data_IF_840770477304
#
_entry.id   IF_840770477304
#
_cell.length_a   1.000
_cell.length_b   1.000
_cell.length_c   1.000
_cell.angle_alpha   90.00
_cell.angle_beta   90.00
_cell.angle_gamma   90.00
#
_symmetry.space_group_name_H-M   'P 1'
#
loop_
_entity.id
_entity.type
_entity.pdbx_description
1 polymer ?
#
# COMPACT_ATOMS: atom_id res chain seq x y z
N UNK A 1 -2.40 7.96 -54.43
CA UNK A 1 -2.23 7.31 -53.26
C UNK A 1 -2.02 9.32 -52.24
N UNK A 2 -1.27 9.86 -53.14
CA UNK A 2 -0.57 10.80 -52.28
C UNK A 2 -1.71 11.99 -52.09
N UNK A 3 -3.04 12.46 -52.75
CA UNK A 3 -3.88 13.36 -52.66
C UNK A 3 -4.80 13.37 -51.21
N UNK A 4 -5.26 12.10 -51.30
CA UNK A 4 -5.70 11.99 -49.55
C UNK A 4 -5.25 12.27 -48.03
N UNK A 5 -4.07 11.25 -48.48
CA UNK A 5 -2.73 11.10 -47.53
C UNK A 5 -1.88 12.16 -47.22
N UNK A 6 -1.78 13.50 -47.73
CA UNK A 6 -1.18 14.33 -47.70
C UNK A 6 -1.65 15.53 -46.83
N UNK A 7 -2.99 15.42 -46.23
CA UNK A 7 -3.92 15.98 -45.86
C UNK A 7 -3.84 15.53 -44.20
N UNK A 8 -2.93 14.18 -43.77
CA UNK A 8 -2.56 13.74 -42.98
C UNK A 8 -1.30 13.89 -42.07
N UNK A 9 -0.71 14.45 -42.91
CA UNK A 9 0.83 14.55 -42.99
C UNK A 9 1.00 15.62 -41.76
N UNK A 10 0.71 16.24 -41.58
CA UNK A 10 0.76 16.96 -40.43
C UNK A 10 -0.08 16.73 -38.91
N UNK A 11 0.21 16.50 -38.24
CA UNK A 11 -0.55 16.17 -36.67
C UNK A 11 -1.56 17.63 -36.52
N UNK A 12 -2.76 17.29 -37.10
CA UNK A 12 -4.04 18.04 -36.22
C UNK A 12 -4.67 17.23 -35.35
N UNK A 13 -5.08 18.10 -34.11
CA UNK A 13 -6.37 17.76 -33.24
C UNK A 13 -7.37 16.86 -34.27
N UNK A 14 -7.59 15.65 -33.53
CA UNK A 14 -8.68 15.07 -33.94
C UNK A 14 -9.03 14.63 -35.26
N UNK A 15 -8.27 14.92 -35.83
CA UNK A 15 -8.28 14.42 -37.44
C UNK A 15 -7.88 13.07 -37.84
N UNK A 16 -9.67 12.48 -37.65
CA UNK A 16 -9.67 11.04 -38.34
C UNK A 16 -9.63 10.79 -39.69
N UNK A 17 -9.81 9.63 -40.01
CA UNK A 17 -9.88 8.99 -41.22
C UNK A 17 -11.94 8.98 -41.25
N UNK A 18 -12.00 8.88 -40.35
CA UNK A 18 -13.75 9.03 -40.81
C UNK A 18 -14.46 10.32 -40.25
N UNK A 19 -13.85 11.26 -39.92
CA UNK A 19 -13.73 12.69 -39.71
C UNK A 19 -14.09 12.31 -37.98
N UNK A 20 -15.60 12.20 -37.31
CA UNK A 20 -15.85 12.02 -36.51
C UNK A 20 -15.30 10.54 -35.51
N UNK A 21 -15.05 9.47 -36.18
CA UNK A 21 -14.76 7.90 -35.94
C UNK A 21 -13.38 7.69 -36.30
N UNK A 22 -12.54 7.24 -35.49
CA UNK A 22 -10.98 6.91 -36.04
C UNK A 22 -10.89 5.72 -37.20
N UNK A 23 -12.09 4.97 -37.11
CA UNK A 23 -12.76 3.68 -38.10
C UNK A 23 -13.99 3.63 -38.98
N UNK A 24 -13.90 4.11 -40.10
CA UNK A 24 -14.84 4.40 -40.95
C UNK A 24 -16.06 2.93 -40.94
N UNK A 25 -15.04 2.06 -40.93
CA UNK A 25 -15.93 1.07 -40.78
C UNK A 25 -16.34 0.57 -39.50
N UNK A 26 -16.10 1.13 -38.55
CA UNK A 26 -16.69 0.55 -37.46
C UNK A 26 -17.02 2.12 -36.26
N UNK A 27 -18.04 2.56 -36.54
CA UNK A 27 -18.69 3.96 -36.48
C UNK A 27 -19.25 3.76 -34.57
N UNK A 28 -19.31 2.45 -33.83
CA UNK A 28 -19.62 2.49 -32.71
C UNK A 28 -18.19 2.37 -31.51
N UNK A 29 -17.10 2.56 -32.27
CA UNK A 29 -15.79 3.00 -31.59
C UNK A 29 -15.58 4.37 -31.65
N UNK A 30 -16.66 5.04 -30.46
CA UNK A 30 -15.60 6.63 -30.55
C UNK A 30 -14.97 6.96 -28.98
N UNK A 31 -13.79 7.08 -29.10
CA UNK A 31 -12.58 6.97 -28.20
C UNK A 31 -13.08 8.19 -27.21
N UNK A 32 -13.31 8.39 -25.69
CA UNK A 32 -13.31 9.38 -25.30
C UNK A 32 -11.87 9.74 -24.72
N UNK A 33 -11.77 11.30 -24.84
CA UNK A 33 -10.71 12.31 -24.45
C UNK A 33 -9.87 11.87 -23.02
N UNK A 34 -9.14 11.53 -23.37
CA UNK A 34 -7.83 11.24 -22.23
C UNK A 34 -8.21 12.45 -20.87
N UNK A 35 -8.01 11.97 -19.53
CA UNK A 35 -7.79 13.38 -18.36
C UNK A 35 -6.52 13.85 -18.72
N UNK A 36 -6.55 15.32 -18.50
CA UNK A 36 -5.61 16.21 -18.64
C UNK A 36 -4.40 16.02 -17.48
N UNK A 37 -3.27 16.20 -17.58
CA UNK A 37 -1.69 16.08 -17.30
C UNK A 37 -2.34 16.84 -15.46
N UNK A 38 -2.79 17.88 -15.60
CA UNK A 38 -2.53 18.69 -14.42
C UNK A 38 -4.18 18.18 -13.62
N UNK A 39 -4.85 17.71 -14.30
CA UNK A 39 -5.87 16.89 -13.37
C UNK A 39 -5.42 15.48 -12.80
N UNK A 40 -4.97 14.88 -13.55
CA UNK A 40 -4.11 13.80 -13.04
C UNK A 40 -2.74 14.29 -11.54
N UNK A 41 -2.35 15.39 -12.06
CA UNK A 41 -1.55 15.70 -10.52
C UNK A 41 -2.31 16.50 -9.82
N UNK A 42 -2.84 17.02 -9.75
CA UNK A 42 -4.08 17.81 -9.06
C UNK A 42 -4.66 16.61 -8.01
N UNK A 43 -5.16 15.19 -8.67
CA UNK A 43 -5.92 14.51 -7.82
C UNK A 43 -4.36 13.89 -6.95
N UNK A 44 -3.27 13.35 -7.79
CA UNK A 44 -2.33 12.78 -6.92
C UNK A 44 -2.07 13.43 -5.46
N UNK A 45 -1.94 14.76 -5.90
CA UNK A 45 -1.24 15.93 -4.63
C UNK A 45 -2.63 15.93 -3.63
N UNK A 46 -3.51 15.83 -3.75
CA UNK A 46 -4.70 15.93 -2.88
C UNK A 46 -5.33 14.86 -2.41
N UNK A 47 -4.69 13.62 -2.64
CA UNK A 47 -4.18 11.91 -2.01
C UNK A 47 -2.91 12.37 -1.16
N UNK A 48 -2.11 12.98 -1.70
CA UNK A 48 -0.68 12.55 -0.97
C UNK A 48 -1.11 13.78 0.26
N UNK A 49 -1.88 14.69 0.25
CA UNK A 49 -1.91 15.79 1.39
C UNK A 49 -2.67 14.96 2.53
N UNK A 50 -4.37 14.44 2.07
CA UNK A 50 -4.82 13.99 3.21
C UNK A 50 -5.67 12.37 2.52
N UNK A 51 -4.84 11.42 2.54
CA UNK A 51 -5.39 10.31 1.98
C UNK A 51 -6.96 9.51 2.83
N UNK A 52 -7.01 9.78 3.64
CA UNK A 52 -8.66 9.76 4.29
C UNK A 52 -9.85 10.76 4.13
N UNK A 53 -9.34 11.56 3.61
CA UNK A 53 -10.77 12.74 3.27
C UNK A 53 -10.25 12.70 1.95
N UNK A 54 -9.56 12.46 0.99
CA UNK A 54 -9.49 12.58 -0.46
C UNK A 54 -8.79 10.83 -0.87
N UNK A 55 -9.95 9.99 -0.04
CA UNK A 55 -9.65 8.39 -0.85
C UNK A 55 -10.16 8.20 -2.16
N UNK A 56 -9.80 7.12 -2.56
CA UNK A 56 -9.56 7.03 -4.10
C UNK A 56 -11.06 6.92 -4.40
N UNK A 57 -12.12 6.32 -3.52
CA UNK A 57 -13.54 6.57 -3.74
C UNK A 57 -14.24 8.35 -3.88
N UNK A 58 -13.77 8.87 -3.22
CA UNK A 58 -13.85 10.12 -3.04
C UNK A 58 -13.56 11.22 -4.26
N UNK A 59 -12.34 10.67 -4.94
CA UNK A 59 -11.74 11.13 -5.90
C UNK A 59 -12.81 10.45 -7.07
N UNK A 60 -12.42 9.28 -6.90
CA UNK A 60 -13.85 9.37 -8.20
C UNK A 60 -15.13 9.69 -8.23
N UNK A 61 -15.47 10.15 -7.40
CA UNK A 61 -16.79 10.48 -7.26
C UNK A 61 -16.59 12.13 -7.13
N UNK A 62 -15.67 12.91 -7.34
CA UNK A 62 -15.61 14.39 -7.46
C UNK A 62 -15.39 14.76 -8.67
N UNK A 63 -14.33 13.61 -9.40
CA UNK A 63 -13.87 14.10 -10.77
C UNK A 63 -14.53 13.30 -12.11
N UNK A 64 -15.40 12.02 -11.52
CA UNK A 64 -16.60 11.16 -12.30
C UNK A 64 -15.73 10.62 -13.16
N UNK A 65 -14.70 9.92 -12.47
CA UNK A 65 -13.28 9.00 -12.74
C UNK A 65 -13.70 7.62 -12.41
N UNK A 66 -13.58 6.59 -13.03
CA UNK A 66 -13.49 5.20 -12.59
C UNK A 66 -12.48 4.82 -11.63
N UNK A 67 -13.40 4.23 -10.49
CA UNK A 67 -12.41 3.84 -9.42
C UNK A 67 -10.54 3.30 -9.58
N UNK A 68 -11.32 2.38 -10.96
CA UNK A 68 -9.41 1.62 -11.42
C UNK A 68 -8.69 2.90 -11.62
N UNK A 69 -9.47 3.43 -12.51
CA UNK A 69 -9.26 4.81 -13.47
C UNK A 69 -8.45 5.81 -12.29
N UNK A 70 -8.50 5.81 -11.07
CA UNK A 70 -8.28 6.75 -10.33
C UNK A 70 -6.83 6.34 -9.43
N UNK A 71 -6.94 4.66 -9.43
CA UNK A 71 -5.80 3.84 -8.80
C UNK A 71 -4.62 4.05 -9.95
N UNK A 72 -4.69 4.24 -11.34
CA UNK A 72 -4.22 3.69 -12.16
C UNK A 72 -2.97 5.46 -12.04
N UNK A 73 -4.09 6.30 -12.10
CA UNK A 73 -3.30 7.75 -11.97
C UNK A 73 -2.60 8.09 -10.99
N UNK A 74 -2.58 7.22 -9.70
CA UNK A 74 -2.30 7.46 -8.62
C UNK A 74 -0.73 6.71 -8.56
N UNK A 75 -0.90 5.43 -9.16
CA UNK A 75 0.45 4.79 -9.25
C UNK A 75 1.04 5.04 -10.54
N UNK A 76 0.70 5.51 -11.58
CA UNK A 76 1.62 6.35 -12.21
C UNK A 76 2.33 7.76 -12.09
N UNK A 77 1.54 8.32 -11.11
CA UNK A 77 2.13 9.20 -10.67
C UNK A 77 3.39 9.15 -10.07
N UNK A 78 3.32 8.21 -8.74
CA UNK A 78 4.17 8.10 -7.65
C UNK A 78 5.33 7.16 -8.51
N UNK A 79 5.12 6.89 -9.78
CA UNK A 79 6.27 6.00 -10.49
C UNK A 79 6.84 7.71 -11.61
N UNK A 80 6.09 8.50 -11.77
CA UNK A 80 6.43 9.86 -12.10
C UNK A 80 7.37 10.66 -11.36
N UNK A 81 7.11 10.34 -10.12
CA UNK A 81 8.02 11.54 -8.77
C UNK A 81 9.15 11.16 -8.49
N UNK A 82 8.91 9.22 -8.86
CA UNK A 82 10.44 8.22 -8.35
C UNK A 82 11.36 8.66 -9.94
N UNK A 83 11.18 8.68 -10.56
CA UNK A 83 11.68 8.89 -11.86
C UNK A 83 12.23 10.17 -11.72
N UNK A 84 11.15 11.13 -10.97
CA UNK A 84 12.24 12.48 -11.50
C UNK A 84 13.06 12.34 -10.32
N UNK A 85 13.08 11.83 -9.10
CA UNK A 85 14.15 11.28 -8.21
C UNK A 85 15.05 10.80 -8.62
N UNK A 86 15.30 9.89 -9.44
CA UNK A 86 16.17 8.93 -9.74
C UNK A 86 17.18 10.22 -10.94
N UNK A 87 16.38 11.21 -11.22
CA UNK A 87 17.45 12.20 -12.34
C UNK A 87 16.73 11.81 -13.48
N UNK A 88 15.37 11.09 -14.29
CA UNK A 88 15.66 10.45 -15.26
C UNK A 88 15.00 11.77 -15.83
N UNK A 89 15.32 11.69 -17.18
CA UNK A 89 14.46 13.04 -18.25
C UNK A 89 13.11 12.59 -18.11
N UNK A 90 12.24 12.91 -17.83
CA UNK A 90 10.73 13.01 -18.53
C UNK A 90 10.04 13.96 -19.96
N UNK A 91 9.61 12.70 -20.53
CA UNK A 91 9.44 13.35 -22.09
C UNK A 91 7.64 14.37 -21.87
N UNK A 92 8.17 15.44 -21.25
CA UNK A 92 6.87 16.52 -20.94
C UNK A 92 6.69 17.18 -22.69
N UNK A 93 7.47 17.07 -23.68
CA UNK A 93 7.04 18.08 -24.71
C UNK A 93 6.11 16.56 -25.46
N UNK A 94 6.52 15.58 -25.83
CA UNK A 94 5.97 14.52 -26.31
C UNK A 94 4.13 14.64 -25.47
N UNK A 95 4.34 14.79 -24.34
CA UNK A 95 2.89 14.23 -23.42
C UNK A 95 2.02 15.75 -23.64
N UNK A 96 2.50 17.02 -24.04
CA UNK A 96 1.87 18.38 -24.33
C UNK A 96 1.02 18.08 -25.30
N UNK A 97 2.41 17.59 -26.64
CA UNK A 97 1.71 17.29 -28.49
C UNK A 97 0.76 16.24 -28.33
N UNK A 98 0.24 15.04 -27.20
CA UNK A 98 -0.58 14.23 -27.45
C UNK A 98 -1.46 15.03 -26.55
N UNK A 99 -1.38 15.14 -25.76
CA UNK A 99 -2.76 16.34 -24.77
C UNK A 99 -3.74 16.76 -26.05
N UNK A 100 -2.81 17.77 -26.99
CA UNK A 100 -3.61 18.63 -27.87
C UNK A 100 -3.91 17.86 -29.25
N UNK A 101 -3.03 16.75 -29.35
CA UNK A 101 -4.12 16.38 -30.82
C UNK A 101 -5.28 14.89 -30.01
N UNK A 102 -5.13 14.76 -28.79
CA UNK A 102 -6.46 14.20 -28.41
C UNK A 102 -7.39 14.93 -28.27
N UNK A 103 -7.36 16.25 -28.38
CA UNK A 103 -8.42 17.25 -27.73
C UNK A 103 -8.51 16.93 -26.38
N UNK A 104 -7.65 16.57 -25.50
CA UNK A 104 -8.28 16.77 -23.95
C UNK A 104 -8.49 17.85 -23.15
N UNK A 105 -10.11 17.86 -22.76
CA UNK A 105 -11.11 18.75 -22.22
C UNK A 105 -10.30 19.17 -20.80
N UNK A 106 -10.02 20.40 -20.80
CA UNK A 106 -9.74 20.88 -19.19
C UNK A 106 -11.31 20.96 -18.41
N UNK A 107 -11.10 19.63 -17.59
CA UNK A 107 -12.37 19.72 -16.77
C UNK A 107 -12.30 20.51 -15.42
N UNK A 108 -13.35 21.79 -15.65
CA UNK A 108 -13.46 22.19 -14.03
C UNK A 108 -13.87 21.85 -13.59
N UNK A 109 -13.75 21.45 -12.17
CA UNK A 109 -14.51 20.73 -11.18
C UNK A 109 -15.53 20.72 -10.36
N UNK A 110 -15.98 21.86 -11.84
CA UNK A 110 -17.78 22.39 -11.29
C UNK A 110 -18.86 22.38 -12.57
N UNK A 111 -19.58 21.66 -12.67
CA UNK A 111 -20.82 22.21 -13.65
C UNK A 111 -21.06 21.23 -14.68
N UNK A 112 -21.46 20.65 -14.46
CA UNK A 112 -22.69 20.15 -15.10
C UNK A 112 -22.60 17.74 -14.99
N UNK A 113 -23.77 17.63 -14.46
CA UNK A 113 -24.06 16.39 -14.73
C UNK A 113 -24.17 15.87 -16.14
N UNK A 114 -23.69 16.09 -16.99
CA UNK A 114 -24.03 15.46 -18.52
C UNK A 114 -23.63 13.92 -18.43
N UNK A 115 -24.54 13.16 -19.48
CA UNK A 115 -24.97 11.78 -19.04
C UNK A 115 -24.01 11.00 -19.36
N UNK A 116 -23.00 11.18 -19.70
CA UNK A 116 -21.06 10.09 -19.45
C UNK A 116 -21.13 9.61 -18.25
N UNK A 117 -22.08 10.00 -17.28
CA UNK A 117 -21.92 8.85 -16.00
C UNK A 117 -22.56 7.47 -16.03
N UNK A 118 -22.99 7.46 -17.23
CA UNK A 118 -23.31 5.83 -17.38
C UNK A 118 -22.34 5.02 -17.88
N UNK A 119 -21.08 5.41 -18.29
CA UNK A 119 -19.80 4.11 -18.86
C UNK A 119 -19.01 4.18 -17.90
N UNK A 120 -19.11 5.03 -16.72
CA UNK A 120 -18.15 4.78 -14.96
C UNK A 120 -19.09 3.73 -14.16
N UNK A 121 -20.42 4.38 -14.11
CA UNK A 121 -21.04 3.40 -13.07
C UNK A 121 -20.62 1.51 -13.93
N UNK A 122 -20.92 1.43 -15.38
CA UNK A 122 -21.00 0.06 -15.87
C UNK A 122 -19.77 -0.15 -15.96
N UNK A 123 -18.54 0.70 -16.02
CA UNK A 123 -17.01 0.16 -15.52
C UNK A 123 -16.61 -0.54 -14.48
N UNK A 124 -17.66 0.43 -12.92
CA UNK A 124 -17.51 -0.18 -12.21
C UNK A 124 -18.33 -1.46 -11.69
N UNK A 125 -19.24 -1.71 -12.59
CA UNK A 125 -20.19 -2.27 -12.03
C UNK A 125 -19.55 -4.31 -12.37
N UNK A 126 -19.22 -3.71 -13.86
CA UNK A 126 -18.96 -5.03 -14.47
C UNK A 126 -17.50 -5.62 -14.02
N UNK A 127 -16.92 -4.75 -13.19
CA UNK A 127 -15.88 -4.65 -12.66
C UNK A 127 -15.75 -5.73 -11.27
N UNK A 128 -17.04 -5.43 -10.36
CA UNK A 128 -17.14 -6.10 -9.74
C UNK A 128 -17.80 -7.32 -9.47
N UNK A 129 -18.61 -7.45 -11.11
CA UNK A 129 -19.02 -9.03 -11.70
C UNK A 129 -17.79 -9.44 -11.86
N UNK A 130 -16.70 -9.08 -12.12
CA UNK A 130 -15.81 -9.90 -12.54
C UNK A 130 -14.63 -10.31 -11.31
N UNK A 131 -15.00 -9.51 -10.27
CA UNK A 131 -14.52 -10.40 -9.49
C UNK A 131 -12.88 -10.12 -9.17
N UNK A 132 -12.41 -9.20 -10.42
CA UNK A 132 -10.99 -8.56 -9.96
C UNK A 132 -10.46 -8.06 -8.78
N UNK A 133 -10.83 -8.56 -7.55
CA UNK A 133 -10.32 -7.90 -6.76
C UNK A 133 -9.18 -7.89 -6.10
N UNK A 134 -7.85 -8.63 -6.52
CA UNK A 134 -6.20 -8.77 -6.31
C UNK A 134 -5.88 -6.70 -6.60
N UNK A 135 -6.53 -6.31 -6.91
CA UNK A 135 -5.56 -4.43 -6.84
C UNK A 135 -6.13 -4.01 -5.90
N UNK A 136 -6.85 -4.18 -4.84
CA UNK A 136 -7.07 -3.07 -4.01
C UNK A 136 -5.97 -3.75 -2.80
N UNK A 137 -5.70 -4.93 -2.82
CA UNK A 137 -4.74 -5.17 -1.48
C UNK A 137 -3.28 -4.36 -1.90
N UNK A 138 -3.50 -3.70 -3.05
CA UNK A 138 -1.56 -3.43 -4.02
C UNK A 138 -1.39 -2.25 -2.81
N UNK A 139 -2.09 -1.61 -2.25
CA UNK A 139 -1.43 -0.04 -1.31
C UNK A 139 -1.28 -0.13 -0.32
N UNK A 140 -1.04 -1.37 0.20
CA UNK A 140 -0.57 -1.77 1.44
C UNK A 140 1.25 -1.69 1.57
N UNK A 141 1.89 -0.65 1.15
CA UNK A 141 3.79 -0.77 0.81
C UNK A 141 3.94 -1.71 -0.25
N UNK A 142 4.67 -0.96 -1.17
CA UNK A 142 5.30 -1.72 -2.81
C UNK A 142 6.53 -2.56 -2.37
N UNK A 143 5.91 -3.73 -2.47
CA UNK A 143 6.67 -5.22 -2.04
C UNK A 143 7.33 -5.59 -3.81
N UNK A 144 8.77 -5.60 -3.78
CA UNK A 144 9.08 -6.08 -4.80
C UNK A 144 8.72 -7.71 -5.74
N UNK A 145 7.34 -7.85 -5.69
CA UNK A 145 6.84 -9.44 -5.80
C UNK A 145 6.64 -9.10 -7.71
N UNK A 146 6.67 -9.74 -8.82
CA UNK A 146 6.37 -9.81 -9.88
C UNK A 146 4.71 -10.42 -10.15
N UNK A 147 3.99 -10.11 -9.82
CA UNK A 147 2.78 -10.50 -9.68
C UNK A 147 2.57 -11.56 -11.01
N UNK A 148 2.19 -12.75 -10.42
CA UNK A 148 1.92 -13.86 -11.85
C UNK A 148 1.07 -13.33 -12.95
N UNK A 149 1.37 -13.67 -14.15
CA UNK A 149 0.17 -13.41 -15.04
C UNK A 149 -1.33 -13.94 -15.41
N UNK A 150 -1.14 -14.90 -14.51
CA UNK A 150 -2.69 -16.29 -14.05
C UNK A 150 -3.18 -15.29 -12.92
N UNK A 151 -2.89 -13.92 -12.54
CA UNK A 151 -3.96 -12.58 -12.07
C UNK A 151 -3.89 -13.79 -10.43
N UNK A 152 -2.79 -14.60 -9.80
CA UNK A 152 -3.01 -15.01 -8.29
C UNK A 152 -2.46 -13.68 -7.61
N UNK A 153 -2.82 -13.78 -6.73
CA UNK A 153 -2.23 -12.47 -5.63
C UNK A 153 -1.43 -12.95 -5.09
N UNK A 154 -0.49 -11.93 -4.76
CA UNK A 154 1.14 -11.87 -4.08
C UNK A 154 0.79 -12.67 -2.70
N UNK A 155 2.24 -13.00 -2.57
CA UNK A 155 2.14 -13.77 -1.37
C UNK A 155 2.83 -13.32 -0.07
N UNK A 156 3.31 -12.49 -0.40
CA UNK A 156 4.47 -12.04 0.25
C UNK A 156 3.91 -10.61 1.48
N UNK A 157 2.68 -9.60 0.94
CA UNK A 157 1.68 -9.14 1.82
C UNK A 157 1.31 -9.73 2.91
N UNK A 158 0.44 -10.83 2.57
CA UNK A 158 -0.47 -11.79 3.35
C UNK A 158 0.50 -12.57 4.26
N UNK A 159 2.12 -12.65 4.01
CA UNK A 159 2.86 -13.41 4.97
C UNK A 159 3.47 -12.86 5.92
N UNK A 160 3.45 -11.56 5.36
CA UNK A 160 4.01 -10.04 6.47
C UNK A 160 3.05 -10.08 7.36
N UNK A 161 2.02 -9.70 6.86
CA UNK A 161 0.81 -9.50 7.40
C UNK A 161 0.32 -10.83 8.76
N UNK A 162 0.18 -11.73 8.16
CA UNK A 162 0.47 -13.20 8.98
C UNK A 162 1.63 -13.09 10.22
N UNK A 163 2.72 -12.71 9.51
CA UNK A 163 3.98 -12.90 10.54
C UNK A 163 3.22 -11.76 11.51
N UNK A 164 3.18 -10.44 11.22
CA UNK A 164 2.84 -9.23 12.26
C UNK A 164 2.38 -9.48 13.25
N UNK A 165 1.17 -10.39 12.74
CA UNK A 165 -0.04 -11.30 13.80
C UNK A 165 0.64 -11.79 14.45
N UNK A 166 1.49 -12.71 14.50
CA UNK A 166 1.90 -13.97 15.03
C UNK A 166 2.66 -13.27 15.94
N UNK A 167 3.68 -12.35 15.80
CA UNK A 167 4.58 -11.98 16.36
C UNK A 167 3.87 -11.09 17.52
N UNK A 168 2.96 -10.32 17.20
CA UNK A 168 1.92 -9.81 18.36
C UNK A 168 1.62 -10.43 19.12
N UNK A 169 1.06 -11.51 18.37
CA UNK A 169 0.14 -12.95 19.80
C UNK A 169 0.98 -13.37 20.59
N UNK A 170 2.09 -13.87 20.12
CA UNK A 170 3.66 -14.41 21.01
C UNK A 170 4.08 -13.11 22.07
N UNK A 171 4.08 -11.98 21.29
CA UNK A 171 4.88 -10.94 22.18
C UNK A 171 3.57 -10.92 23.25
N UNK A 172 2.30 -10.50 23.60
CA UNK A 172 1.01 -10.58 24.53
C UNK A 172 1.42 -11.82 25.16
N UNK A 173 1.42 -12.95 24.77
CA UNK A 173 1.41 -14.51 25.68
C UNK A 173 2.67 -14.47 26.38
N UNK A 174 4.34 -13.97 25.75
CA UNK A 174 5.08 -13.80 26.63
C UNK A 174 5.27 -13.04 27.66
N UNK A 175 4.08 -11.62 27.55
CA UNK A 175 4.05 -10.67 28.51
C UNK A 175 3.12 -11.29 29.43
N UNK A 176 1.79 -12.13 29.42
CA UNK A 176 1.10 -12.90 30.16
C UNK A 176 2.07 -14.31 30.95
N UNK A 177 2.83 -14.47 30.37
CA UNK A 177 3.85 -15.13 31.25
C UNK A 177 4.93 -14.92 32.00
N UNK A 178 4.98 -13.54 31.57
CA UNK A 178 5.71 -12.73 32.94
C UNK A 178 5.54 -12.29 33.43
N UNK A 179 4.26 -11.85 33.55
CA UNK A 179 3.03 -11.35 34.44
C UNK A 179 3.01 -12.27 35.51
N UNK A 180 2.90 -13.73 35.20
CA UNK A 180 2.43 -14.92 35.84
C UNK A 180 3.51 -15.11 36.95
N UNK A 181 3.26 -15.06 38.61
CA UNK A 181 4.32 -14.91 39.35
C UNK A 181 4.54 -16.70 40.02
N UNK A 182 3.51 -17.48 39.46
CA UNK A 182 3.99 -19.09 39.72
C UNK A 182 5.00 -19.16 38.82
N UNK A 183 5.05 -19.04 37.38
CA UNK A 183 5.95 -19.09 36.44
C UNK A 183 7.13 -18.38 36.69
N UNK A 184 6.95 -17.10 37.03
CA UNK A 184 7.99 -15.67 37.35
C UNK A 184 7.64 -15.71 38.54
N UNK A 185 8.55 -15.89 39.94
CA UNK A 185 8.28 -15.04 41.01
C UNK A 185 8.73 -13.95 40.97
N UNK A 186 8.72 -12.92 41.23
CA UNK A 186 9.15 -11.28 41.72
C UNK A 186 10.19 -11.04 42.93
N UNK A 187 11.76 -11.29 42.55
CA UNK A 187 12.20 -10.81 43.97
C UNK A 187 12.15 -9.63 44.03
N UNK A 188 11.91 -8.71 45.19
CA UNK A 188 12.16 -7.55 45.30
C UNK A 188 13.38 -6.65 45.77
N UNK A 189 13.28 -5.85 45.16
CA UNK A 189 14.47 -5.00 44.34
C UNK A 189 15.01 -4.73 45.95
N UNK A 190 16.12 -4.23 46.24
CA UNK A 190 17.29 -4.16 47.15
C UNK A 190 17.88 -3.19 46.87
N UNK A 191 18.48 -2.09 47.78
CA UNK A 191 19.18 -1.02 47.75
C UNK A 191 20.48 -0.92 46.76
N UNK A 192 20.90 -2.15 46.81
CA UNK A 192 21.91 -2.25 46.45
C UNK A 192 21.93 -3.43 45.11
N UNK A 193 20.32 -3.55 44.26
CA UNK A 193 20.28 -3.90 43.11
C UNK A 193 18.91 -3.40 43.13
N UNK A 194 18.61 -2.63 42.10
CA UNK A 194 17.96 -2.29 41.03
C UNK A 194 17.84 -2.85 39.89
N UNK A 195 16.62 -2.94 39.47
CA UNK A 195 16.13 -3.66 38.09
C UNK A 195 15.81 -2.84 37.27
N UNK A 196 16.62 -2.39 36.11
CA UNK A 196 16.57 -1.54 35.12
C UNK A 196 14.86 -1.87 34.97
N UNK A 197 13.99 -0.75 34.92
CA UNK A 197 12.64 -0.54 34.22
C UNK A 197 12.73 -0.69 32.46
N UNK A 198 13.94 0.07 31.82
CA UNK A 198 14.13 -0.52 30.51
C UNK A 198 13.96 -1.42 30.11
N UNK A 199 13.54 -2.10 28.88
CA UNK A 199 14.03 -3.17 28.41
C UNK A 199 15.28 -3.48 27.28
N UNK A 200 15.76 -2.50 26.95
CA UNK A 200 17.09 -2.29 26.95
C UNK A 200 17.55 -1.29 27.19
N UNK A 201 19.03 -1.66 28.02
CA UNK A 201 20.04 -1.42 28.79
C UNK A 201 21.37 -1.08 28.02
N UNK A 202 21.78 0.42 27.59
CA UNK A 202 23.07 0.02 26.55
C UNK A 202 24.07 0.68 27.90
N UNK A 203 25.27 0.03 27.62
CA UNK A 203 26.21 0.44 28.60
C UNK A 203 27.53 0.87 27.74
N UNK A 204 27.69 2.00 27.38
CA UNK A 204 29.06 2.50 26.75
C UNK A 204 30.13 3.01 27.93
N UNK A 205 31.22 2.70 27.50
CA UNK A 205 32.51 3.00 27.99
C UNK A 205 33.99 3.57 27.16
N UNK A 206 34.56 4.03 27.44
CA UNK A 206 35.37 4.85 26.36
C UNK A 206 36.57 3.53 26.47
N UNK A 207 36.83 3.42 25.11
CA UNK A 207 38.15 2.31 25.08
C UNK A 207 37.00 0.88 24.70
N UNK A 208 35.95 0.86 25.00
CA UNK A 208 35.43 -0.59 24.33
C UNK A 208 34.08 -0.36 24.10
N UNK A 209 33.78 -1.60 22.84
CA UNK A 209 32.33 -1.93 22.42
C UNK A 209 31.14 -1.25 23.07
N UNK A 210 30.25 -0.76 22.56
CA UNK A 210 29.07 -0.61 23.88
C UNK A 210 28.29 -1.94 23.74
N UNK A 211 28.03 -2.03 25.01
CA UNK A 211 27.36 -3.53 25.84
C UNK A 211 25.61 -3.23 25.21
N UNK A 212 25.06 -4.06 24.55
CA UNK A 212 23.48 -3.73 24.68
C UNK A 212 22.93 -5.09 25.41
N UNK A 213 22.66 -4.77 26.54
CA UNK A 213 21.55 -6.22 27.41
C UNK A 213 19.93 -5.54 26.91
N UNK A 214 19.70 -7.06 26.86
CA UNK A 214 18.22 -7.14 26.30
C UNK A 214 17.07 -7.49 26.64
N UNK A 215 16.05 -7.39 27.19
CA UNK A 215 15.25 -8.08 28.40
C UNK A 215 14.56 -9.04 27.45
N UNK A 216 14.51 -10.44 27.39
CA UNK A 216 14.05 -11.04 26.55
C UNK A 216 13.07 -11.77 27.19
N UNK A 217 12.71 -11.39 28.57
CA UNK A 217 11.61 -12.05 29.50
C UNK A 217 11.42 -13.65 29.66
N UNK A 218 10.38 -13.71 29.05
CA UNK A 218 9.91 -15.04 28.94
C UNK A 218 9.75 -16.10 27.69
N UNK A 219 10.42 -15.16 26.96
CA UNK A 219 10.31 -15.82 25.34
C UNK A 219 11.46 -16.91 25.15
N UNK A 220 11.93 -17.50 26.13
CA UNK A 220 13.03 -18.76 25.78
C UNK A 220 12.35 -19.52 27.23
N UNK A 221 11.53 -19.14 28.12
CA UNK A 221 11.34 -20.14 28.65
C UNK A 221 10.39 -21.41 28.47
N UNK A 222 10.77 -22.54 28.91
CA UNK A 222 9.97 -23.56 28.83
C UNK A 222 8.89 -23.86 29.91
N UNK A 223 7.51 -23.41 29.71
CA UNK A 223 6.20 -23.30 30.69
C UNK A 223 6.27 -24.95 31.38
N UNK A 224 6.28 -25.84 30.43
CA UNK A 224 6.37 -27.38 30.82
C UNK A 224 7.27 -27.51 31.55
N UNK A 225 8.47 -27.39 31.62
CA UNK A 225 9.71 -28.16 32.55
C UNK A 225 9.39 -27.31 33.66
N UNK A 226 9.06 -25.91 33.50
CA UNK A 226 9.26 -24.91 34.46
C UNK A 226 7.90 -25.78 35.55
N UNK A 227 6.64 -26.10 35.01
CA UNK A 227 5.72 -26.48 35.94
C UNK A 227 6.23 -27.80 36.87
N UNK A 228 6.99 -28.40 35.71
CA UNK A 228 7.38 -29.74 36.14
C UNK A 228 8.56 -29.91 37.22
N UNK A 229 9.20 -28.71 37.41
CA UNK A 229 10.22 -28.72 38.45
C UNK A 229 9.71 -27.68 39.66
N UNK A 230 8.08 -27.11 39.94
CA UNK A 230 7.40 -26.23 41.01
C UNK A 230 6.65 -27.56 41.03
N UNK A 231 5.99 -28.10 40.48
CA UNK A 231 5.64 -29.78 41.38
C UNK A 231 6.73 -30.41 42.18
N UNK A 232 7.92 -30.99 41.72
CA UNK A 232 8.84 -31.62 42.49
C UNK A 232 9.33 -30.86 43.51
N UNK A 233 9.34 -29.33 43.36
CA UNK A 233 10.32 -29.06 44.94
C UNK A 233 8.76 -28.67 45.69
N UNK A 234 7.77 -28.80 45.62
CA UNK A 234 6.63 -29.02 46.28
C UNK A 234 6.58 -30.00 46.51
N UNK A 235 6.41 -31.39 46.39
CA UNK A 235 7.14 -32.82 46.61
C UNK A 235 8.22 -32.67 47.64
N UNK A 236 9.34 -32.25 47.37
CA UNK A 236 10.25 -32.23 48.01
C UNK A 236 10.47 -31.42 49.09
N UNK A 237 9.90 -30.27 49.62
CA UNK A 237 9.66 -29.90 50.39
C UNK A 237 8.28 -30.18 51.46
N UNK A 238 7.42 -31.22 50.81
CA UNK A 238 6.49 -31.61 51.85
C UNK A 238 7.19 -32.63 52.67
N UNK A 239 7.84 -33.62 51.92
CA UNK A 239 9.06 -34.99 52.40
C UNK A 239 10.11 -34.02 53.70
N UNK A 240 10.76 -33.41 53.60
CA UNK A 240 11.52 -32.71 54.79
C UNK A 240 10.68 -32.15 55.70
N UNK A 241 9.32 -31.70 56.03
CA UNK A 241 8.55 -31.64 56.88
C UNK A 241 8.11 -32.44 57.87
N UNK A 242 8.68 -33.70 57.65
CA UNK A 242 8.33 -35.19 58.40
C UNK A 242 9.81 -34.98 58.55
#
# INVERSE_FOLDING_TARGET
MEEIGDSFKDAQPRKWLGNEVPFPMNPTFKPPPPLSSEIRERMYNAFMQDPEKNSVRALAQRYHVSIKRVDAILRLKGLEKDWQKQGKQLQTGFQAGMEKLLMVKSISPSTSVDADRYDVHEADTLEHDENRDASRQRYQRLYWESTPEDGREPVVPGSLEHATFLAKRFAAEAQKLKANPKLMPRIPDKPAMVRPQAKIVQVSRPGRATLQFVDVGAKFMDVNERVRRIVTAKRKARRSRI
#
